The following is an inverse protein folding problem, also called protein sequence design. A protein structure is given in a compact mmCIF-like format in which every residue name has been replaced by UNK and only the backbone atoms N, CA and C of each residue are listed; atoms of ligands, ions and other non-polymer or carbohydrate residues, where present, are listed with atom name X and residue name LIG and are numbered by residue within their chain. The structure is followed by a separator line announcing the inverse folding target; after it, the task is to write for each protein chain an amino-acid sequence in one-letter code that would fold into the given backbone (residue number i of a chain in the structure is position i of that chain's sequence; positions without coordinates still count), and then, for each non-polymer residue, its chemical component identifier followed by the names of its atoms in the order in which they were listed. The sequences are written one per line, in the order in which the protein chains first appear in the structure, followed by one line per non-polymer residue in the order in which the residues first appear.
data_IF_492127407740
#
_entry.id   IF_492127407740
#
_cell.length_a   1.000
_cell.length_b   1.000
_cell.length_c   1.000
_cell.angle_alpha   90.00
_cell.angle_beta   90.00
_cell.angle_gamma   90.00
#
_symmetry.space_group_name_H-M   'P 1'
#
loop_
_entity.id
_entity.type
_entity.pdbx_description
1 polymer ?
#
# COMPACT_ATOMS: atom_id res chain seq x y z
N UNK A 1 20.30 5.11 2.25
CA UNK A 1 18.93 4.53 1.75
C UNK A 1 18.47 5.29 0.92
N UNK A 2 18.01 3.96 0.31
CA UNK A 2 16.74 4.40 -0.52
C UNK A 2 15.26 3.89 -0.80
N UNK A 3 14.46 5.44 -0.59
CA UNK A 3 13.10 5.55 -0.23
C UNK A 3 12.01 5.48 -1.90
N UNK A 4 11.21 4.98 -1.37
CA UNK A 4 10.35 4.95 -2.40
C UNK A 4 9.15 6.08 -1.87
N UNK A 5 8.43 7.01 -3.11
CA UNK A 5 7.41 7.50 -2.44
C UNK A 5 6.58 7.21 -3.71
N UNK A 6 4.97 6.88 -3.23
CA UNK A 6 4.39 6.36 -4.22
C UNK A 6 3.08 6.72 -4.08
N UNK A 7 2.24 7.85 -4.82
CA UNK A 7 1.08 8.28 -5.28
C UNK A 7 0.02 7.92 -5.68
N UNK A 8 -1.15 7.23 -5.48
CA UNK A 8 -2.09 6.23 -6.01
C UNK A 8 -3.25 7.22 -5.67
N UNK A 9 -3.88 7.87 -7.10
CA UNK A 9 -5.35 8.84 -7.25
C UNK A 9 -6.40 8.08 -7.11
N UNK A 10 -6.29 6.60 -7.06
CA UNK A 10 -7.96 6.10 -7.35
C UNK A 10 -8.07 4.91 -6.31
N UNK A 11 -9.35 4.64 -6.25
CA UNK A 11 -9.96 4.20 -5.03
C UNK A 11 -9.03 2.53 -5.25
N UNK A 12 -8.59 2.00 -4.24
CA UNK A 12 -8.31 0.77 -4.03
C UNK A 12 -9.27 -0.75 -4.04
N UNK A 13 -9.71 -1.44 -4.98
CA UNK A 13 -10.32 -2.33 -5.23
C UNK A 13 -9.73 -3.60 -6.07
N UNK A 14 -10.27 -4.85 -6.22
CA UNK A 14 -9.92 -5.91 -6.77
C UNK A 14 -9.73 -5.87 -8.37
N UNK A 15 -10.15 -4.99 -8.81
CA UNK A 15 -9.65 -4.70 -9.96
C UNK A 15 -8.56 -3.93 -10.72
N UNK A 16 -7.98 -3.18 -9.61
CA UNK A 16 -6.84 -2.29 -9.98
C UNK A 16 -6.21 -2.56 -8.71
N UNK A 17 -5.89 -3.32 -7.93
CA UNK A 17 -4.82 -3.27 -6.49
C UNK A 17 -3.85 -4.18 -6.91
N UNK A 18 -3.74 -5.17 -7.89
CA UNK A 18 -2.45 -5.94 -8.70
C UNK A 18 -2.17 -5.18 -9.27
N UNK A 19 -2.25 -4.07 -10.47
CA UNK A 19 -1.86 -2.78 -10.37
C UNK A 19 -0.92 -2.39 -10.16
N UNK A 20 -2.06 -1.82 -8.91
CA UNK A 20 -0.73 -0.93 -8.12
C UNK A 20 0.60 -1.77 -7.21
N UNK A 21 0.51 -2.71 -7.21
CA UNK A 21 0.95 -3.80 -6.21
C UNK A 21 2.22 -4.39 -7.23
N UNK A 22 2.06 -4.29 -8.44
CA UNK A 22 2.77 -4.17 -9.88
C UNK A 22 3.98 -3.11 -9.55
N UNK A 23 3.11 -2.08 -9.63
CA UNK A 23 3.72 -0.82 -10.35
C UNK A 23 4.97 -0.32 -8.71
N UNK A 24 4.35 -0.67 -7.80
CA UNK A 24 5.25 -0.96 -6.44
C UNK A 24 6.27 -1.79 -6.72
N UNK A 25 5.83 -2.54 -6.94
CA UNK A 25 7.53 -4.00 -6.91
C UNK A 25 8.20 -3.37 -8.19
N UNK A 26 7.34 -3.28 -8.75
CA UNK A 26 8.62 -2.80 -10.32
C UNK A 26 9.73 -1.51 -9.56
N UNK A 27 9.32 -0.68 -8.76
CA UNK A 27 10.06 0.23 -8.38
C UNK A 27 11.10 -0.09 -7.34
N UNK A 28 11.16 -1.28 -6.79
CA UNK A 28 11.85 -1.72 -5.86
C UNK A 28 13.29 -1.90 -6.83
N UNK A 29 14.03 -1.48 -5.62
CA UNK A 29 15.79 -1.78 -6.02
C UNK A 29 16.47 -2.58 -4.81
N UNK A 30 17.54 -2.52 -5.37
CA UNK A 30 18.10 -3.74 -4.20
C UNK A 30 18.60 -3.05 -2.70
N UNK A 31 19.08 -1.77 -3.12
CA UNK A 31 19.32 -0.55 -1.47
C UNK A 31 18.00 -0.15 -1.53
N UNK A 32 16.80 -0.45 -1.81
CA UNK A 32 15.73 -0.04 -1.18
C UNK A 32 15.27 -0.60 0.20
N UNK A 33 14.90 0.52 1.05
CA UNK A 33 14.94 0.23 2.41
C UNK A 33 13.77 0.50 3.29
N UNK A 34 12.80 1.60 2.18
CA UNK A 34 11.46 1.98 2.95
C UNK A 34 10.87 2.58 1.46
N UNK A 35 9.37 1.73 1.72
CA UNK A 35 8.48 2.31 0.50
C UNK A 35 7.26 2.80 1.38
N UNK A 36 6.60 4.09 0.94
CA UNK A 36 5.91 5.24 1.74
C UNK A 36 4.73 4.95 0.51
N UNK A 37 3.66 4.54 1.05
CA UNK A 37 2.50 5.26 -0.29
C UNK A 37 1.39 6.13 -0.03
N UNK A 38 1.90 7.33 -0.31
CA UNK A 38 0.71 8.89 -0.18
C UNK A 38 -1.14 8.31 -0.58
N UNK A 39 -1.70 8.09 -0.07
CA UNK A 39 -2.90 7.63 -0.02
C UNK A 39 -3.99 8.67 0.42
N UNK A 40 -3.57 10.09 -0.05
CA UNK A 40 -4.60 11.51 0.36
C UNK A 40 -6.01 11.12 -0.48
N UNK A 41 -5.48 10.68 -1.88
CA UNK A 41 -6.46 10.29 -2.92
C UNK A 41 -7.35 8.96 -2.69
N UNK A 42 -6.84 8.49 -2.11
CA UNK A 42 -7.96 7.45 -1.63
C UNK A 42 -8.61 7.31 -0.80
N UNK A 43 -10.36 6.77 -1.20
CA UNK A 43 -11.07 7.35 -0.59
C UNK A 43 -12.18 5.97 0.12
N UNK A 44 -11.64 4.88 -0.83
CA UNK A 44 -12.23 3.57 -0.31
C UNK A 44 -11.48 2.39 -0.62
N UNK A 45 -11.53 1.61 0.16
CA UNK A 45 -11.00 0.03 -0.26
C UNK A 45 -11.40 -0.78 0.46
N UNK A 46 -11.57 -1.95 -1.12
CA UNK A 46 -12.37 -3.18 -0.40
C UNK A 46 -11.66 -4.35 0.49
N UNK A 47 -11.89 -5.42 0.68
CA UNK A 47 -11.68 -6.65 1.70
C UNK A 47 -10.45 -7.43 0.45
N UNK A 48 -10.66 -7.22 -0.52
CA UNK A 48 -9.59 -8.02 -1.64
C UNK A 48 -8.69 -6.92 -1.48
N UNK A 49 -8.87 -5.55 -1.25
CA UNK A 49 -7.20 -5.00 -2.04
C UNK A 49 -6.67 -4.72 -0.47
N UNK A 50 -7.58 -4.98 0.85
CA UNK A 50 -7.28 -4.69 2.23
C UNK A 50 -5.94 -5.74 2.05
N UNK A 51 -6.41 -6.98 2.17
CA UNK A 51 -5.94 -8.49 1.97
C UNK A 51 -4.83 -8.44 1.35
N UNK A 52 -4.75 -8.07 0.35
CA UNK A 52 -3.45 -7.63 -0.46
C UNK A 52 -2.46 -6.51 -0.46
N UNK A 53 -2.85 -5.77 0.61
CA UNK A 53 -1.67 -4.65 1.39
C UNK A 53 -1.29 -5.49 2.47
N UNK A 54 -2.02 -5.82 3.38
CA UNK A 54 -1.49 -6.80 4.10
C UNK A 54 -0.51 -7.47 3.85
N UNK A 55 -0.63 -8.56 2.67
CA UNK A 55 0.58 -9.25 2.10
C UNK A 55 1.74 -8.84 1.13
N UNK A 56 1.44 -7.72 1.17
CA UNK A 56 2.65 -6.50 0.73
C UNK A 56 3.61 -6.32 1.35
N UNK A 57 2.61 -5.98 2.76
CA UNK A 57 3.46 -5.50 3.60
C UNK A 57 4.26 -6.49 4.67
N UNK A 58 3.81 -7.40 4.70
CA UNK A 58 4.48 -8.77 5.47
C UNK A 58 5.41 -9.51 4.42
N UNK A 59 5.38 -9.34 3.20
CA UNK A 59 6.34 -9.62 2.14
C UNK A 59 7.59 -8.53 1.90
N UNK A 60 7.16 -7.33 2.32
CA UNK A 60 8.35 -6.68 2.45
C UNK A 60 9.23 -6.17 3.68
N UNK A 61 8.34 -7.12 4.72
CA UNK A 61 9.40 -7.16 6.30
C UNK A 61 9.98 -8.16 6.35
N UNK A 62 9.66 -9.39 5.39
CA UNK A 62 11.07 -10.16 5.09
C UNK A 62 11.90 -9.65 4.73
N UNK A 63 11.47 -8.95 3.63
CA UNK A 63 12.77 -8.52 2.43
C UNK A 63 13.66 -7.42 3.38
N UNK A 64 13.11 -6.84 4.27
CA UNK A 64 13.84 -6.06 5.44
C UNK A 64 13.09 -4.39 4.80
N UNK A 65 12.29 -4.18 3.92
CA UNK A 65 11.83 -3.19 3.68
C UNK A 65 10.63 -2.77 4.70
N UNK A 66 10.78 -1.56 5.00
CA UNK A 66 9.42 -0.67 5.72
C UNK A 66 8.83 -0.23 4.87
N UNK A 67 7.08 -0.72 4.92
CA UNK A 67 5.84 -0.25 3.90
C UNK A 67 5.53 0.53 5.20
N UNK A 68 5.04 1.39 4.77
CA UNK A 68 4.11 2.51 5.55
C UNK A 68 2.89 3.19 4.28
N UNK A 69 1.67 3.44 4.61
CA UNK A 69 0.70 4.11 3.96
C UNK A 69 0.12 5.55 4.99
N UNK A 70 0.18 6.44 4.24
CA UNK A 70 -0.20 7.80 5.22
C UNK A 70 -0.76 8.85 4.79
N UNK A 71 -1.55 9.59 5.17
CA UNK A 71 -2.46 10.68 4.86
C UNK A 71 -4.01 9.74 4.01
N UNK A 72 -3.82 8.70 4.63
CA UNK A 72 -5.18 8.13 4.48
C UNK A 72 -6.91 8.73 4.43
N UNK A 73 -7.49 8.81 3.85
CA UNK A 73 -8.57 9.42 4.56
C UNK A 73 -9.70 8.99 5.79
N UNK A 74 -10.35 9.56 6.63
CA UNK A 74 -11.09 9.20 7.69
C UNK A 74 -12.19 7.89 7.02
N UNK A 75 -12.54 7.83 6.06
CA UNK A 75 -13.11 6.60 5.72
C UNK A 75 -12.32 5.48 5.00
N UNK A 76 -10.81 5.45 4.96
CA UNK A 76 -10.07 4.57 4.65
C UNK A 76 -9.85 4.11 6.13
N UNK A 77 -9.53 5.13 6.71
CA UNK A 77 -8.82 4.31 8.31
C UNK A 77 -10.25 3.56 8.92
N UNK A 78 -11.70 4.04 8.51
CA UNK A 78 -12.27 2.99 9.49
C UNK A 78 -12.86 1.70 8.62
N UNK A 79 -12.05 1.68 7.33
CA UNK A 79 -12.75 0.44 6.81
C UNK A 79 -11.04 -0.61 6.76
N UNK A 80 -9.84 -0.12 7.17
CA UNK A 80 -9.11 -0.56 7.68
C UNK A 80 -8.81 -1.36 8.90
N UNK A 81 -9.75 -0.53 9.87
CA UNK A 81 -9.68 -0.80 11.25
C UNK A 81 -10.76 -1.85 11.48
N UNK A 82 -12.13 -1.32 10.97
CA UNK A 82 -13.07 -3.22 10.45
C UNK A 82 -13.02 -4.33 9.93
N UNK A 83 -11.94 -4.21 9.20
CA UNK A 83 -11.25 -5.52 8.43
C UNK A 83 -9.75 -6.03 9.18
N UNK A 84 -9.41 -5.22 10.37
CA UNK A 84 -8.55 -5.85 11.71
C UNK A 84 -7.21 -5.07 11.05
N UNK A 85 -6.58 -4.07 9.79
CA UNK A 85 -5.66 -3.52 9.50
C UNK A 85 -5.06 -2.69 10.43
#
# INVERSE_FOLDING_TARGET
MHMIIYRFSENLFFANVKIFQSDIENSIKEDTEVVIVDAAAINSIDVTAADRLEMMAENFDKKGIRFYITEHSENVNEQMRSLGI
#
